data_IF_485596960789
#
_entry.id   IF_485596960789
#
_cell.length_a   1.000
_cell.length_b   1.000
_cell.length_c   1.000
_cell.angle_alpha   90.00
_cell.angle_beta   90.00
_cell.angle_gamma   90.00
#
_symmetry.space_group_name_H-M   'P 1'
#
loop_
_entity.id
_entity.type
_entity.pdbx_description
1 polymer ?
#
# COMPACT_ATOMS: atom_id res chain seq x y z
N UNK A 1 13.12 -13.24 -11.03
CA UNK A 1 13.80 -14.39 -10.22
C UNK A 1 14.53 -13.63 -9.04
N UNK A 2 14.50 -14.51 -7.91
CA UNK A 2 14.04 -13.79 -6.96
C UNK A 2 15.85 -13.84 -6.54
N UNK A 3 16.65 -12.24 -6.84
CA UNK A 3 17.99 -12.31 -6.93
C UNK A 3 18.40 -11.08 -5.14
N UNK A 4 18.82 -11.69 -3.98
CA UNK A 4 18.86 -10.93 -3.09
C UNK A 4 20.42 -10.70 -3.13
N UNK A 5 20.76 -9.46 -3.01
CA UNK A 5 22.08 -8.48 -2.38
C UNK A 5 22.43 -8.36 -1.41
N UNK A 6 23.11 -9.23 -0.16
CA UNK A 6 22.86 -9.41 1.07
C UNK A 6 24.07 -8.34 1.45
N UNK A 7 24.31 -7.30 0.81
CA UNK A 7 24.81 -6.36 1.29
C UNK A 7 23.70 -5.09 1.51
N UNK A 8 22.92 -4.84 1.31
CA UNK A 8 22.09 -3.31 1.40
C UNK A 8 20.52 -3.38 1.61
N UNK A 9 20.00 -4.48 1.78
CA UNK A 9 18.52 -4.72 2.49
C UNK A 9 17.39 -4.18 0.84
N UNK A 10 18.21 -4.64 0.07
CA UNK A 10 17.74 -4.22 -1.27
C UNK A 10 16.33 -5.39 -1.92
N UNK A 11 15.30 -5.21 -1.75
CA UNK A 11 14.33 -6.24 -2.59
C UNK A 11 14.26 -5.71 -3.81
N UNK A 12 13.66 -6.37 -5.11
CA UNK A 12 13.77 -6.19 -6.51
C UNK A 12 12.38 -7.44 -6.86
N UNK A 13 11.42 -6.74 -7.65
CA UNK A 13 10.63 -8.00 -7.99
C UNK A 13 10.57 -7.12 -9.65
N UNK A 14 10.28 -7.87 -10.58
CA UNK A 14 10.28 -8.44 -11.92
C UNK A 14 9.21 -9.38 -12.41
N UNK A 15 8.32 -8.33 -12.58
CA UNK A 15 7.10 -9.28 -13.57
C UNK A 15 7.35 -8.95 -15.18
N UNK A 16 6.74 -9.48 -15.96
CA UNK A 16 6.59 -9.61 -17.25
C UNK A 16 6.72 -8.08 -18.03
N UNK A 17 5.94 -7.13 -17.22
CA UNK A 17 5.76 -6.19 -17.47
C UNK A 17 6.30 -4.50 -16.97
N UNK A 18 6.66 -4.94 -15.49
CA UNK A 18 7.18 -4.24 -14.91
C UNK A 18 8.04 -4.12 -13.81
N UNK A 19 8.78 -3.12 -13.04
CA UNK A 19 9.94 -3.27 -12.20
C UNK A 19 9.55 -2.47 -10.64
N UNK A 20 9.55 -3.14 -9.50
CA UNK A 20 9.42 -2.42 -8.29
C UNK A 20 10.88 -2.77 -7.74
N UNK A 21 11.48 -1.15 -7.08
CA UNK A 21 12.72 -0.87 -6.83
C UNK A 21 12.18 -0.43 -5.30
N UNK A 22 12.49 -0.99 -3.80
CA UNK A 22 12.24 -0.37 -2.93
C UNK A 22 13.41 0.11 -2.55
N UNK A 23 14.16 1.22 -2.25
CA UNK A 23 15.12 2.15 -1.65
C UNK A 23 15.30 2.82 -0.53
N UNK A 24 15.79 2.06 1.08
CA UNK A 24 15.48 3.14 1.63
C UNK A 24 16.87 4.75 1.57
N UNK A 25 16.48 5.36 1.30
CA UNK A 25 17.32 6.59 1.45
C UNK A 25 18.64 6.99 0.14
N UNK A 26 17.66 7.20 -1.23
CA UNK A 26 18.19 7.56 -2.22
C UNK A 26 17.79 8.74 -3.56
N UNK A 27 17.95 9.74 -3.36
CA UNK A 27 17.37 11.30 -3.78
C UNK A 27 17.24 11.09 -5.56
N UNK A 28 17.59 10.80 -6.07
CA UNK A 28 16.95 10.28 -7.74
C UNK A 28 16.07 9.93 -8.46
N UNK A 29 15.80 10.71 -9.40
CA UNK A 29 14.60 10.70 -10.35
C UNK A 29 15.17 9.57 -11.60
N UNK A 30 14.28 8.48 -12.17
CA UNK A 30 14.03 8.28 -13.93
C UNK A 30 12.53 8.26 -14.27
N UNK A 31 12.73 9.19 -14.98
CA UNK A 31 11.05 9.55 -15.64
C UNK A 31 10.72 8.09 -16.84
N UNK A 32 9.70 7.27 -16.98
CA UNK A 32 9.16 6.51 -17.41
C UNK A 32 8.03 6.62 -18.10
N UNK A 33 7.63 6.18 -19.37
CA UNK A 33 6.34 7.09 -20.17
C UNK A 33 4.95 6.54 -19.76
N UNK A 34 4.32 7.10 -20.50
CA UNK A 34 2.91 6.47 -21.14
C UNK A 34 2.34 6.14 -20.57
N UNK A 35 2.48 4.14 -20.77
CA UNK A 35 1.19 3.29 -20.51
C UNK A 35 1.66 2.62 -19.28
N UNK A 36 2.11 3.04 -17.92
CA UNK A 36 2.96 2.49 -16.64
C UNK A 36 2.07 2.82 -15.58
N UNK A 37 0.86 2.53 -15.69
CA UNK A 37 -0.34 3.18 -14.16
C UNK A 37 -0.35 2.45 -13.47
N UNK A 38 0.22 1.30 -13.21
CA UNK A 38 0.21 0.43 -11.68
C UNK A 38 2.11 0.97 -11.36
N UNK A 39 2.82 1.47 -11.95
CA UNK A 39 4.08 1.51 -11.53
C UNK A 39 4.88 3.04 -10.59
N UNK A 40 4.07 3.41 -9.49
CA UNK A 40 4.07 4.25 -9.22
C UNK A 40 4.34 4.20 -7.57
N UNK A 41 4.62 3.15 -7.37
CA UNK A 41 4.45 2.92 -5.90
C UNK A 41 6.12 2.42 -5.27
N UNK A 42 7.62 3.37 -5.68
CA UNK A 42 8.57 2.96 -6.05
C UNK A 42 9.02 4.75 -5.67
N UNK A 43 10.06 4.31 -4.61
CA UNK A 43 10.74 5.36 -4.39
C UNK A 43 9.95 6.97 -3.66
N UNK A 44 10.32 7.39 -2.95
CA UNK A 44 9.41 8.84 -2.26
C UNK A 44 10.01 10.15 -3.07
N UNK A 45 9.79 10.48 -3.54
CA UNK A 45 9.46 11.75 -3.94
C UNK A 45 8.23 11.81 -3.97
N UNK A 46 7.78 12.51 -3.11
CA UNK A 46 6.38 12.70 -2.22
C UNK A 46 4.86 12.72 -3.32
N UNK A 47 5.68 12.97 -4.74
CA UNK A 47 4.32 13.26 -5.73
C UNK A 47 4.22 12.05 -5.93
N UNK A 48 5.01 11.48 -5.89
CA UNK A 48 4.83 9.84 -7.61
C UNK A 48 3.89 8.98 -6.56
N UNK A 49 4.16 8.76 -5.42
CA UNK A 49 3.50 8.09 -3.76
C UNK A 49 2.11 8.24 -3.90
N UNK A 50 2.08 9.48 -4.09
CA UNK A 50 0.40 10.57 -4.02
C UNK A 50 -0.20 9.95 -4.94
N UNK A 51 0.54 10.39 -6.24
CA UNK A 51 0.04 10.30 -7.45
C UNK A 51 -0.74 8.69 -7.44
N UNK A 52 0.28 8.02 -7.00
CA UNK A 52 -0.06 6.16 -7.35
C UNK A 52 -1.35 6.04 -7.01
N UNK A 53 -1.32 6.70 -5.23
CA UNK A 53 -3.04 6.33 -4.50
C UNK A 53 -4.09 6.77 -4.80
N UNK A 54 -3.70 8.09 -5.70
CA UNK A 54 -4.85 8.91 -6.15
C UNK A 54 -5.99 7.57 -7.40
N UNK A 55 -4.40 7.58 -7.85
CA UNK A 55 -5.09 6.59 -9.47
C UNK A 55 -5.72 5.38 -8.73
N UNK A 56 -4.96 4.46 -7.52
CA UNK A 56 -5.68 3.61 -7.27
C UNK A 56 -6.68 4.10 -6.71
N UNK A 57 -7.19 5.24 -6.21
CA UNK A 57 -8.58 5.39 -5.17
C UNK A 57 -9.26 5.51 -6.67
N UNK A 58 -9.07 6.36 -7.43
CA UNK A 58 -9.51 6.56 -8.53
C UNK A 58 -10.59 5.27 -9.46
N UNK A 59 -9.55 4.33 -9.46
CA UNK A 59 -10.01 2.38 -10.07
C UNK A 59 -11.09 2.17 -9.46
N UNK A 60 -10.61 2.68 -7.83
CA UNK A 60 -11.62 1.61 -6.77
C UNK A 60 -12.89 2.24 -6.55
N UNK A 61 -13.07 3.64 -7.38
CA UNK A 61 -14.34 4.41 -7.12
C UNK A 61 -14.91 4.25 -8.57
N UNK A 62 -14.55 3.54 -9.46
CA UNK A 62 -15.05 3.59 -10.64
C UNK A 62 -15.93 1.80 -10.58
N UNK A 63 -14.57 0.93 -9.99
CA UNK A 63 -14.59 -0.40 -10.30
C UNK A 63 -13.80 -1.06 -8.68
N UNK A 64 -14.98 -1.15 -7.75
CA UNK A 64 -13.85 -1.74 -6.47
C UNK A 64 -13.96 -2.71 -6.56
N UNK A 65 -14.36 -3.58 -7.12
CA UNK A 65 -14.06 -5.34 -6.49
C UNK A 65 -13.08 -6.11 -7.82
N UNK A 66 -13.23 -5.46 -9.19
CA UNK A 66 -12.36 -5.83 -10.22
C UNK A 66 -10.55 -5.16 -9.75
N UNK A 67 -10.70 -3.93 -9.00
CA UNK A 67 -9.34 -3.14 -8.64
C UNK A 67 -8.66 -4.12 -7.61
N UNK A 68 -9.48 -4.41 -6.64
CA UNK A 68 -8.71 -5.74 -5.73
C UNK A 68 -8.93 -7.04 -6.31
N UNK A 69 -9.40 -7.11 -7.32
CA UNK A 69 -9.02 -8.81 -7.45
C UNK A 69 -7.49 -8.58 -8.51
N UNK A 70 -7.90 -7.45 -8.70
CA UNK A 70 -6.10 -7.29 -9.40
C UNK A 70 -5.18 -7.62 -8.78
N UNK A 71 -5.10 -6.52 -7.57
CA UNK A 71 -4.11 -6.11 -6.61
C UNK A 71 -4.20 -7.70 -5.69
N UNK A 72 -4.95 -8.17 -5.63
CA UNK A 72 -4.65 -9.57 -5.18
C UNK A 72 -4.22 -10.65 -5.65
N UNK A 73 -4.38 -10.51 -7.12
CA UNK A 73 -3.90 -11.70 -8.08
C UNK A 73 -2.62 -11.06 -8.33
N UNK A 74 -1.50 -10.22 -8.10
CA UNK A 74 -0.14 -10.10 -8.13
C UNK A 74 0.60 -11.14 -7.41
N UNK A 75 1.66 -11.45 -8.05
CA UNK A 75 2.40 -12.57 -6.58
C UNK A 75 2.91 -11.80 -5.65
N UNK A 76 2.66 -10.73 -5.84
CA UNK A 76 3.56 -9.34 -4.96
C UNK A 76 2.92 -8.64 -4.39
N UNK A 77 1.42 -9.53 -4.19
CA UNK A 77 0.07 -9.13 -3.64
C UNK A 77 0.26 -8.18 -1.87
N UNK A 78 1.12 -9.39 -1.20
CA UNK A 78 1.31 -9.55 0.35
C UNK A 78 2.49 -8.66 0.18
N UNK A 79 3.17 -8.06 -0.28
CA UNK A 79 4.42 -6.77 0.06
C UNK A 79 3.79 -5.46 -0.61
N UNK A 80 2.69 -5.21 -1.37
CA UNK A 80 2.24 -4.27 -1.97
C UNK A 80 1.49 -4.01 -0.74
N UNK A 81 0.43 -4.96 -0.03
CA UNK A 81 -0.55 -4.37 1.04
C UNK A 81 0.64 -4.27 2.50
N UNK A 82 1.92 -4.74 2.57
CA UNK A 82 2.66 -4.18 3.20
C UNK A 82 3.35 -2.77 3.04
N UNK A 83 2.90 -2.39 1.96
CA UNK A 83 4.06 -1.63 1.32
C UNK A 83 2.74 -0.78 2.18
N UNK A 84 1.89 -0.07 1.42
CA UNK A 84 0.40 0.64 1.53
C UNK A 84 0.38 0.95 3.05
N UNK A 85 0.40 -0.52 3.82
CA UNK A 85 0.19 -0.36 5.60
C UNK A 85 1.46 0.54 5.91
N UNK A 86 2.69 0.33 5.17
CA UNK A 86 3.78 1.55 5.90
C UNK A 86 3.33 2.84 5.98
N UNK A 87 2.69 3.27 4.53
CA UNK A 87 2.25 4.45 4.29
C UNK A 87 1.04 5.30 5.21
N UNK A 88 0.64 4.63 6.13
CA UNK A 88 -0.06 5.06 7.02
C UNK A 88 0.50 5.47 7.58
N UNK A 89 1.55 5.30 8.24
CA UNK A 89 2.76 6.45 8.85
C UNK A 89 2.56 7.75 8.04
N UNK A 90 2.50 8.13 7.46
CA UNK A 90 2.84 9.36 6.61
C UNK A 90 2.46 10.32 7.09
N UNK A 91 2.75 11.52 7.25
CA UNK A 91 2.37 12.98 7.46
C UNK A 91 1.91 13.83 6.84
N UNK A 92 1.88 13.20 5.60
CA UNK A 92 0.93 13.66 4.32
C UNK A 92 -0.44 13.46 4.40
N UNK A 93 -1.66 13.44 4.38
CA UNK A 93 -2.93 13.65 5.08
C UNK A 93 -3.73 12.71 3.82
N UNK A 94 -2.75 12.97 2.07
CA UNK A 94 -3.47 12.31 1.32
C UNK A 94 -2.49 11.03 1.11
N UNK A 95 -1.60 11.14 1.78
CA UNK A 95 -0.76 9.32 1.29
C UNK A 95 -1.31 8.72 2.42
N UNK A 96 -1.75 9.11 3.64
CA UNK A 96 -2.10 8.02 4.78
C UNK A 96 -3.88 7.95 4.91
N UNK A 97 -4.45 9.06 4.67
CA UNK A 97 -5.44 8.77 4.22
C UNK A 97 -6.09 8.15 2.44
N UNK A 98 -5.39 7.90 1.84
CA UNK A 98 -5.70 7.17 0.46
C UNK A 98 -5.39 5.58 0.76
N UNK A 99 -4.45 5.65 1.53
CA UNK A 99 -3.52 4.05 2.38
C UNK A 99 -4.46 3.21 2.67
N UNK A 100 -5.45 3.98 3.95
CA UNK A 100 -6.42 3.52 4.93
C UNK A 100 -7.65 3.08 3.83
N UNK A 101 -7.94 4.01 2.73
CA UNK A 101 -9.40 3.80 1.80
C UNK A 101 -8.93 2.54 1.23
N UNK A 102 -7.37 2.33 0.33
CA UNK A 102 -7.36 0.86 -0.18
C UNK A 102 -7.32 -0.39 0.66
N UNK A 103 -6.83 0.26 1.78
CA UNK A 103 -6.51 -1.19 2.36
C UNK A 103 -7.94 -1.59 2.91
N UNK A 104 -8.88 -0.87 3.61
CA UNK A 104 -10.36 -0.85 3.77
C UNK A 104 -11.15 -1.29 2.41
N UNK A 105 -11.09 -0.55 1.28
CA UNK A 105 -11.73 -1.37 0.15
C UNK A 105 -11.21 -2.96 -0.17
N UNK A 106 -10.15 -3.11 0.22
CA UNK A 106 -9.73 -4.48 -0.28
C UNK A 106 -9.58 -5.20 1.34
N UNK A 107 -10.51 -5.40 2.59
CA UNK A 107 -10.48 -5.92 3.42
C UNK A 107 -12.03 -5.58 3.27
N UNK A 108 -12.95 -5.06 2.62
CA UNK A 108 -14.31 -5.57 2.62
C UNK A 108 -14.76 -6.56 1.78
N UNK A 109 -13.97 -7.03 1.05
CA UNK A 109 -13.93 -8.59 0.22
C UNK A 109 -13.62 -9.86 1.36
N UNK A 110 -14.10 -10.81 0.95
CA UNK A 110 -13.84 -12.41 1.78
C UNK A 110 -12.44 -12.61 1.73
N UNK A 111 -11.98 -12.49 0.24
CA UNK A 111 -10.55 -12.84 -0.33
C UNK A 111 -9.47 -11.85 0.49
N UNK A 112 -9.91 -10.45 0.08
CA UNK A 112 -8.62 -9.39 0.48
C UNK A 112 -8.55 -9.82 2.20
N UNK A 113 -9.32 -9.68 2.95
CA UNK A 113 -9.63 -9.73 4.15
C UNK A 113 -8.82 -11.19 4.79
N UNK A 114 -9.15 -12.39 4.46
CA UNK A 114 -8.14 -13.27 4.33
C UNK A 114 -6.97 -13.36 3.77
N UNK A 115 -6.42 -12.56 2.56
CA UNK A 115 -5.02 -12.19 2.56
C UNK A 115 -4.29 -11.16 3.51
N UNK A 116 -5.38 -10.03 3.82
CA UNK A 116 -5.06 -9.14 5.03
C UNK A 116 -4.50 -9.73 6.52
N UNK A 117 -5.30 -10.95 6.89
CA UNK A 117 -5.35 -11.75 8.18
C UNK A 117 -3.77 -12.30 8.03
N UNK A 118 -3.32 -12.91 7.05
CA UNK A 118 -2.31 -13.62 6.43
C UNK A 118 -0.91 -12.79 6.57
N UNK A 119 -1.34 -12.06 6.10
CA UNK A 119 0.00 -10.93 5.88
C UNK A 119 -0.08 -10.01 7.29
N UNK A 120 -0.68 -9.47 7.65
CA UNK A 120 -0.93 -9.16 9.29
C UNK A 120 -1.50 -9.73 10.85
N UNK A 121 -1.73 -10.94 10.54
CA UNK A 121 -1.88 -11.81 11.89
C UNK A 121 -1.13 -12.92 12.19
N UNK A 122 -0.08 -13.10 11.77
CA UNK A 122 0.89 -14.12 11.27
C UNK A 122 2.08 -13.89 11.83
N UNK A 123 2.60 -12.53 11.19
CA UNK A 123 3.94 -12.07 11.91
C UNK A 123 3.79 -11.11 13.01
N UNK A 124 4.37 -11.77 13.93
CA UNK A 124 4.61 -11.23 15.07
C UNK A 124 6.23 -10.70 15.09
N UNK A 125 6.95 -10.59 14.13
CA UNK A 125 8.30 -10.01 14.19
C UNK A 125 8.69 -9.19 14.13
N UNK A 126 9.58 -8.24 14.53
CA UNK A 126 9.62 -7.04 14.97
C UNK A 126 9.52 -5.70 13.72
N UNK A 127 9.23 -6.32 12.99
CA UNK A 127 8.72 -5.45 11.72
C UNK A 127 8.11 -5.25 11.03
N UNK A 128 6.62 -5.80 11.92
CA UNK A 128 5.34 -5.81 11.09
C UNK A 128 4.77 -4.49 11.73
N UNK A 129 3.89 -3.62 10.66
CA UNK A 129 3.51 -2.56 11.55
C UNK A 129 2.40 -3.05 11.97
N UNK A 130 1.99 -2.52 13.71
CA UNK A 130 0.90 -2.70 14.00
C UNK A 130 0.04 -1.75 13.54
N UNK A 131 -0.89 -2.44 12.27
CA UNK A 131 -2.11 -1.67 11.61
C UNK A 131 -3.03 -1.67 12.34
N UNK A 132 -3.41 -1.71 13.43
CA UNK A 132 -4.78 -1.88 14.35
C UNK A 132 -4.25 -0.61 15.27
N UNK A 133 -3.07 -0.61 15.56
CA UNK A 133 -2.31 0.54 16.51
C UNK A 133 -2.29 1.73 15.64
N UNK A 134 -1.81 1.69 14.53
CA UNK A 134 -1.82 2.36 13.36
C UNK A 134 -3.15 3.38 12.68
N UNK A 135 -3.92 2.39 12.70
CA UNK A 135 -5.44 2.81 12.50
C UNK A 135 -6.13 3.65 13.73
N UNK A 136 -6.07 3.14 14.62
CA UNK A 136 -6.32 4.01 16.25
C UNK A 136 -5.75 5.35 16.44
N UNK A 137 -4.51 5.49 16.10
CA UNK A 137 -3.78 6.92 15.83
C UNK A 137 -4.50 7.65 14.63
N UNK A 138 -5.16 7.38 13.74
CA UNK A 138 -5.75 7.96 12.53
C UNK A 138 -6.79 8.42 12.85
N UNK A 139 -7.73 7.87 13.85
CA UNK A 139 -8.64 8.08 14.56
C UNK A 139 -8.73 9.78 15.02
N UNK A 140 -7.30 9.91 15.59
CA UNK A 140 -7.24 11.70 16.24
C UNK A 140 -6.33 12.49 15.08
N UNK A 141 -6.27 12.04 13.76
CA UNK A 141 -6.11 13.01 12.93
C UNK A 141 -7.07 14.25 12.48
N UNK A 142 -6.48 15.40 11.98
CA UNK A 142 -7.29 16.69 12.19
C UNK A 142 -8.13 16.62 10.73
N UNK A 143 -7.84 15.95 9.80
CA UNK A 143 -7.89 15.44 8.62
C UNK A 143 -9.36 14.57 8.56
N UNK A 144 -10.49 14.81 8.71
CA UNK A 144 -11.62 14.08 8.78
C UNK A 144 -11.30 13.06 7.39
N UNK A 145 -11.21 13.05 6.14
CA UNK A 145 -11.55 11.78 5.17
C UNK A 145 -10.23 10.81 5.88
N UNK A 146 -9.14 11.19 6.21
CA UNK A 146 -8.22 10.23 7.17
C UNK A 146 -8.93 8.83 7.92
N UNK A 147 -10.03 10.19 9.07
CA UNK A 147 -10.22 9.64 10.19
C UNK A 147 -11.56 8.87 9.72
N UNK A 148 -12.61 9.18 8.46
CA UNK A 148 -13.16 7.82 8.02
C UNK A 148 -13.01 6.98 7.99
N UNK A 149 -11.78 6.97 7.17
CA UNK A 149 -11.41 5.41 6.27
C UNK A 149 -10.62 4.95 6.88
N UNK A 150 -9.72 5.72 7.99
CA UNK A 150 -9.35 4.64 9.07
C UNK A 150 -10.69 3.78 9.90
N UNK A 151 -11.28 4.48 10.33
CA UNK A 151 -12.83 4.49 10.94
C UNK A 151 -13.62 2.69 10.38
N UNK A 152 -13.40 3.62 8.96
CA UNK A 152 -14.10 2.10 8.08
C UNK A 152 -13.28 0.99 7.77
N UNK A 153 -12.34 1.20 7.61
CA UNK A 153 -11.37 0.01 7.68
C UNK A 153 -10.81 -0.75 9.03
N UNK A 154 -10.94 -0.01 10.17
CA UNK A 154 -11.15 -1.09 11.22
C UNK A 154 -12.57 -1.50 11.65
N UNK A 155 -13.52 -0.88 11.69
CA UNK A 155 -15.08 -1.49 11.63
C UNK A 155 -14.78 -2.87 10.13
N UNK A 156 -14.71 -3.15 9.45
CA UNK A 156 -14.32 -4.02 8.58
C UNK A 156 -13.49 -5.31 9.45
N UNK A 157 -12.55 -5.05 10.16
CA UNK A 157 -11.38 -5.69 10.34
C UNK A 157 -11.31 -6.13 11.82
N UNK A 158 -12.01 -5.47 13.07
CA UNK A 158 -11.98 -5.90 13.77
C UNK A 158 -13.48 -6.99 14.50
#
# INVERSE_FOLDING_TARGET
>A
MMNIDNNNNKFYFETKNYFIRFVPNEDNLDIINGDDKLNLIINPISRNIRHALEYCVNDLRHDRDKTIERLLNEKTANDILRSIAQLLLSNDDRVCGNSAYILGSAVELEAGLKQFLTVFSTDRTSNTVDIIRVLCHLLKHSDSECVLNAAGTLGTIV
#
